data_IF_039595844101
#
_entry.id   IF_039595844101
#
_cell.length_a   1.000
_cell.length_b   1.000
_cell.length_c   1.000
_cell.angle_alpha   90.00
_cell.angle_beta   90.00
_cell.angle_gamma   90.00
#
_symmetry.space_group_name_H-M   'P 1'
#
loop_
_entity.id
_entity.type
_entity.pdbx_description
1 polymer ?
#
# COMPACT_ATOMS: atom_id res chain seq x y z
N UNK A 1 28.74 28.57 -50.19
CA UNK A 1 29.19 27.77 -51.19
C UNK A 1 27.73 26.72 -50.48
N UNK A 2 26.03 27.33 -50.96
CA UNK A 2 25.55 27.95 -51.72
C UNK A 2 24.97 26.00 -52.02
N UNK A 3 23.94 25.47 -51.86
CA UNK A 3 22.97 24.99 -52.50
C UNK A 3 22.17 23.70 -52.06
N UNK A 4 20.86 24.30 -51.75
CA UNK A 4 19.26 23.94 -52.41
C UNK A 4 18.96 22.23 -51.95
N UNK A 5 17.76 23.03 -51.38
CA UNK A 5 16.38 21.73 -51.62
C UNK A 5 16.84 20.77 -52.27
N UNK A 6 16.08 19.65 -51.31
CA UNK A 6 14.75 19.30 -52.20
C UNK A 6 13.56 18.55 -51.07
N UNK A 7 12.36 18.93 -51.43
CA UNK A 7 10.70 18.48 -50.92
C UNK A 7 10.75 16.97 -51.35
N UNK A 8 10.55 16.20 -50.60
CA UNK A 8 9.37 14.89 -51.28
C UNK A 8 8.20 14.85 -50.20
N UNK A 9 7.59 15.18 -50.18
CA UNK A 9 5.78 15.06 -49.50
C UNK A 9 6.09 13.06 -50.01
N UNK A 10 5.41 12.51 -48.81
CA UNK A 10 5.74 11.19 -49.55
C UNK A 10 3.99 10.79 -48.70
N UNK A 11 2.77 10.70 -49.28
CA UNK A 11 1.47 10.48 -48.68
C UNK A 11 1.84 8.92 -47.89
N UNK A 12 1.16 9.14 -46.33
CA UNK A 12 0.76 7.12 -46.29
C UNK A 12 -1.09 7.17 -46.10
N UNK A 13 -1.09 6.55 -46.84
CA UNK A 13 -2.33 6.30 -47.11
C UNK A 13 -3.30 5.92 -45.74
N UNK A 14 -4.56 6.56 -45.86
CA UNK A 14 -5.59 6.47 -45.02
C UNK A 14 -6.29 4.52 -45.36
N UNK A 15 -5.92 3.55 -44.72
CA UNK A 15 -6.84 2.29 -44.81
C UNK A 15 -6.71 2.30 -42.64
N UNK A 16 -7.85 2.93 -42.56
CA UNK A 16 -8.49 2.70 -40.85
C UNK A 16 -10.13 3.20 -41.43
N UNK A 17 -11.06 2.85 -42.09
CA UNK A 17 -12.40 2.83 -42.06
C UNK A 17 -12.89 1.74 -42.47
N UNK A 18 -13.83 0.68 -41.96
CA UNK A 18 -14.89 0.41 -41.48
C UNK A 18 -14.86 -1.03 -40.59
N UNK A 19 -15.37 -0.80 -39.65
CA UNK A 19 -16.68 -1.19 -38.72
C UNK A 19 -17.50 -0.56 -37.73
N UNK A 20 -18.05 -0.18 -38.66
CA UNK A 20 -19.05 1.15 -38.08
C UNK A 20 -20.41 0.88 -39.31
N UNK A 21 -20.62 -0.06 -39.17
CA UNK A 21 -22.19 -0.36 -39.84
C UNK A 21 -22.72 -1.61 -39.32
N UNK A 22 -24.08 -1.08 -38.67
CA UNK A 22 -24.78 -1.60 -38.35
C UNK A 22 -25.53 -1.95 -36.88
N UNK A 23 -25.98 -0.53 -36.69
CA UNK A 23 -26.95 -0.69 -35.50
C UNK A 23 -27.91 0.70 -35.82
N UNK A 24 -29.02 1.01 -37.20
CA UNK A 24 -29.66 1.77 -37.07
C UNK A 24 -30.94 0.72 -36.90
N UNK A 25 -31.75 0.88 -35.77
CA UNK A 25 -32.89 1.24 -35.67
C UNK A 25 -33.07 0.68 -33.85
N UNK A 26 -32.54 1.70 -32.91
CA UNK A 26 -33.11 2.47 -31.95
C UNK A 26 -33.53 3.44 -31.60
N UNK A 27 -34.57 4.34 -31.86
CA UNK A 27 -34.83 5.71 -31.31
C UNK A 27 -34.85 6.07 -30.38
N UNK A 28 -34.06 6.44 -30.00
CA UNK A 28 -34.00 7.20 -28.28
C UNK A 28 -35.50 8.31 -28.09
N UNK A 29 -36.23 7.25 -27.42
CA UNK A 29 -37.03 7.82 -26.29
C UNK A 29 -36.19 8.14 -25.38
N UNK A 30 -36.36 9.85 -25.12
CA UNK A 30 -35.90 10.79 -24.18
C UNK A 30 -37.15 10.27 -22.77
N UNK A 31 -36.77 8.97 -21.83
CA UNK A 31 -37.39 8.95 -21.02
C UNK A 31 -37.35 10.01 -19.83
N UNK A 32 -38.63 10.06 -18.98
CA UNK A 32 -38.97 11.44 -18.22
C UNK A 32 -37.87 11.30 -17.16
N UNK A 33 -37.84 12.82 -16.26
CA UNK A 33 -36.83 12.54 -15.59
C UNK A 33 -37.46 12.05 -14.01
N UNK A 34 -36.86 10.81 -13.35
CA UNK A 34 -37.83 10.50 -13.02
C UNK A 34 -37.85 8.44 -12.95
N UNK A 35 -37.49 8.48 -13.56
CA UNK A 35 -36.79 6.45 -13.81
C UNK A 35 -35.98 5.98 -13.96
N UNK A 36 -34.58 7.19 -13.98
CA UNK A 36 -33.07 6.88 -14.32
C UNK A 36 -32.86 6.41 -13.02
N UNK A 37 -33.20 6.39 -11.80
CA UNK A 37 -33.19 5.94 -10.40
C UNK A 37 -33.53 4.44 -10.58
N UNK A 38 -34.48 4.48 -11.08
CA UNK A 38 -35.03 2.34 -11.13
C UNK A 38 -34.85 2.09 -12.08
N UNK A 39 -34.01 2.27 -13.40
CA UNK A 39 -33.18 1.76 -14.20
C UNK A 39 -31.95 1.09 -13.63
N UNK A 40 -31.33 2.35 -12.84
CA UNK A 40 -30.01 2.41 -12.48
C UNK A 40 -29.48 0.93 -11.52
N UNK A 41 -30.75 1.04 -10.59
CA UNK A 41 -31.28 -0.18 -9.52
C UNK A 41 -31.31 -1.40 -9.95
N UNK A 42 -32.75 -1.47 -10.92
CA UNK A 42 -32.33 -2.78 -11.94
C UNK A 42 -31.48 -3.07 -12.42
N UNK A 43 -30.56 -2.42 -12.73
CA UNK A 43 -29.16 -2.53 -13.87
C UNK A 43 -28.02 -3.09 -12.52
N UNK A 44 -28.14 -2.86 -11.41
CA UNK A 44 -27.07 -3.10 -10.69
C UNK A 44 -27.54 -4.31 -9.89
N UNK A 45 -28.75 -5.00 -9.78
CA UNK A 45 -29.97 -6.39 -9.28
C UNK A 45 -29.46 -6.96 -10.33
N UNK A 46 -29.14 -7.03 -11.31
CA UNK A 46 -28.53 -7.77 -12.49
C UNK A 46 -27.21 -7.88 -13.16
N UNK A 47 -26.59 -7.21 -12.28
CA UNK A 47 -24.98 -7.35 -12.16
C UNK A 47 -24.69 -8.37 -11.04
N UNK A 48 -24.35 -9.57 -11.30
CA UNK A 48 -23.85 -10.11 -10.33
C UNK A 48 -22.84 -9.94 -9.36
N UNK A 49 -22.28 -10.54 -8.04
CA UNK A 49 -21.03 -10.08 -7.39
C UNK A 49 -19.93 -9.23 -8.32
N UNK A 50 -19.16 -8.32 -7.89
CA UNK A 50 -18.21 -8.20 -8.17
C UNK A 50 -17.14 -9.26 -8.34
N UNK A 51 -16.17 -8.62 -8.84
CA UNK A 51 -14.43 -9.87 -8.49
C UNK A 51 -14.70 -9.43 -6.88
N UNK A 52 -14.27 -8.77 -6.14
CA UNK A 52 -13.78 -8.22 -4.97
C UNK A 52 -15.28 -9.09 -3.75
N UNK A 53 -16.40 -8.45 -3.84
CA UNK A 53 -17.12 -9.67 -3.35
C UNK A 53 -17.30 -10.42 -3.52
N UNK A 54 -16.69 -11.64 -4.78
CA UNK A 54 -16.53 -12.86 -4.48
C UNK A 54 -15.73 -12.91 -3.67
N UNK A 55 -14.62 -12.52 -3.94
CA UNK A 55 -13.20 -12.80 -2.78
C UNK A 55 -13.47 -12.69 -1.58
N UNK A 56 -14.19 -11.43 -1.38
CA UNK A 56 -14.67 -11.46 0.00
C UNK A 56 -15.68 -12.62 0.83
N UNK A 57 -17.23 -13.11 -0.09
CA UNK A 57 -17.51 -14.54 -0.10
C UNK A 57 -16.86 -16.01 0.06
N UNK A 58 -15.44 -16.20 -0.23
CA UNK A 58 -14.57 -17.03 -0.60
C UNK A 58 -14.26 -17.44 0.94
N UNK A 59 -14.61 -19.52 1.08
CA UNK A 59 -13.82 -19.60 2.33
C UNK A 59 -12.08 -19.38 2.45
N UNK A 60 -11.62 -19.47 1.22
CA UNK A 60 -10.12 -18.24 1.78
C UNK A 60 -9.92 -17.40 2.35
N UNK A 61 -10.92 -16.42 2.02
CA UNK A 61 -10.93 -15.15 2.03
C UNK A 61 -11.11 -14.97 3.76
N UNK A 62 -11.80 -15.84 4.49
CA UNK A 62 -12.75 -16.08 5.61
C UNK A 62 -11.69 -16.54 6.88
N UNK A 63 -10.51 -17.19 5.98
CA UNK A 63 -9.71 -17.94 6.94
C UNK A 63 -8.21 -17.15 6.96
N UNK A 64 -8.04 -16.57 5.74
CA UNK A 64 -7.09 -15.53 5.88
C UNK A 64 -7.36 -14.01 6.73
N UNK A 65 -8.58 -13.71 7.06
CA UNK A 65 -9.13 -12.97 7.22
C UNK A 65 -9.27 -13.16 9.37
N UNK A 66 -9.58 -13.96 9.15
CA UNK A 66 -9.41 -14.38 10.80
C UNK A 66 -8.05 -14.50 11.65
N UNK A 67 -7.12 -14.83 10.74
CA UNK A 67 -5.71 -15.61 10.62
C UNK A 67 -4.83 -14.18 10.96
N UNK A 68 -5.06 -13.03 9.73
CA UNK A 68 -4.71 -11.50 9.81
C UNK A 68 -4.78 -10.93 10.96
N UNK A 69 -6.31 -11.08 11.39
CA UNK A 69 -6.87 -10.33 12.72
C UNK A 69 -6.08 -10.57 13.86
N UNK A 70 -5.63 -12.05 14.04
CA UNK A 70 -4.98 -13.07 15.11
C UNK A 70 -3.72 -11.90 15.18
N UNK A 71 -2.76 -12.12 13.99
CA UNK A 71 -1.26 -11.61 13.63
C UNK A 71 -1.27 -9.85 14.24
N UNK A 72 -2.39 -9.51 13.91
CA UNK A 72 -2.51 -7.87 13.83
C UNK A 72 -2.58 -6.89 15.46
N UNK A 73 -3.57 -8.45 16.34
CA UNK A 73 -3.38 -8.42 17.84
C UNK A 73 -1.96 -9.15 18.53
N UNK A 74 -1.44 -9.80 17.95
CA UNK A 74 0.11 -9.98 18.31
C UNK A 74 0.46 -9.38 17.93
N UNK A 75 1.26 -8.62 16.53
CA UNK A 75 1.89 -7.84 16.01
C UNK A 75 2.00 -6.51 17.45
N UNK A 76 0.65 -5.64 17.92
CA UNK A 76 0.02 -4.94 18.25
C UNK A 76 0.87 -4.98 20.03
N UNK A 77 0.73 -6.11 20.11
CA UNK A 77 1.14 -6.58 21.67
C UNK A 77 2.94 -6.26 21.72
N UNK A 78 3.74 -7.35 20.67
CA UNK A 78 5.22 -7.55 20.08
C UNK A 78 5.01 -5.83 19.85
N UNK A 79 5.22 -4.64 19.03
CA UNK A 79 5.42 -3.43 19.27
C UNK A 79 5.74 -2.78 20.22
N UNK A 80 4.62 -2.81 21.17
CA UNK A 80 4.53 -2.52 23.23
C UNK A 80 5.68 -3.02 23.85
N UNK A 81 5.83 -4.17 23.52
CA UNK A 81 7.38 -5.23 24.21
C UNK A 81 8.67 -4.74 23.33
N UNK A 82 8.92 -4.26 22.19
CA UNK A 82 9.81 -3.76 21.52
C UNK A 82 10.08 -2.69 22.19
N UNK A 83 9.09 -1.50 22.43
CA UNK A 83 9.97 -0.25 23.11
C UNK A 83 10.47 -0.34 24.72
N UNK A 84 9.27 -1.16 25.23
CA UNK A 84 9.59 -1.46 26.94
C UNK A 84 10.80 -2.30 26.96
N UNK A 85 10.65 -3.60 26.45
CA UNK A 85 11.69 -4.46 26.29
C UNK A 85 13.07 -4.80 25.97
N UNK A 86 13.71 -6.29 26.00
CA UNK A 86 14.58 -6.33 24.67
C UNK A 86 13.73 -7.09 23.37
N UNK A 87 13.95 -6.45 22.30
CA UNK A 87 13.79 -7.26 20.62
C UNK A 87 14.35 -8.52 20.80
N UNK A 88 14.91 -9.37 21.31
CA UNK A 88 15.76 -10.88 21.22
C UNK A 88 13.69 -11.57 21.37
N UNK A 89 13.87 -12.13 19.95
CA UNK A 89 13.06 -13.28 19.73
C UNK A 89 11.73 -12.49 18.94
N UNK A 90 10.91 -10.90 19.42
CA UNK A 90 10.15 -10.85 18.71
C UNK A 90 10.04 -10.38 17.31
N UNK A 91 10.83 -10.13 16.85
CA UNK A 91 11.36 -9.70 15.40
C UNK A 91 10.93 -11.40 14.97
N UNK A 92 11.69 -12.33 14.98
CA UNK A 92 11.45 -13.54 14.04
C UNK A 92 9.94 -14.00 14.49
N UNK A 93 9.06 -13.78 15.93
CA UNK A 93 7.94 -13.98 15.93
C UNK A 93 6.82 -13.13 15.38
N UNK A 94 7.47 -11.78 14.70
CA UNK A 94 6.39 -11.05 14.05
C UNK A 94 6.79 -11.84 12.38
N UNK A 95 7.93 -12.09 12.41
CA UNK A 95 8.34 -12.56 10.78
C UNK A 95 7.34 -13.70 10.59
N UNK A 96 7.70 -14.38 11.81
CA UNK A 96 6.67 -15.93 11.50
C UNK A 96 4.90 -15.40 11.48
N UNK A 97 4.59 -14.65 11.82
CA UNK A 97 3.10 -13.99 11.90
C UNK A 97 3.03 -14.13 10.17
N UNK A 98 4.03 -13.05 9.58
CA UNK A 98 4.07 -12.47 7.92
C UNK A 98 4.32 -13.73 7.38
N UNK A 99 4.92 -14.99 7.75
CA UNK A 99 5.00 -16.10 6.67
C UNK A 99 3.90 -17.07 6.86
N UNK A 100 2.99 -16.95 8.15
CA UNK A 100 1.72 -17.60 8.12
C UNK A 100 0.69 -17.43 7.39
N UNK A 101 0.98 -15.68 7.52
CA UNK A 101 -0.06 -15.18 6.06
C UNK A 101 0.05 -15.52 4.73
N UNK A 102 1.20 -15.27 4.68
CA UNK A 102 1.91 -15.70 2.62
C UNK A 102 1.40 -17.12 2.48
N UNK A 103 1.44 -18.03 3.83
CA UNK A 103 1.18 -19.21 3.06
C UNK A 103 -0.07 -19.50 2.97
N UNK A 104 -0.92 -18.89 3.20
CA UNK A 104 -2.83 -18.58 3.04
C UNK A 104 -3.08 -18.24 1.88
N UNK A 105 -1.87 -17.64 0.76
CA UNK A 105 -2.26 -17.04 -0.11
C UNK A 105 -1.58 -17.85 -1.37
N UNK A 106 -2.27 -18.05 -2.79
CA UNK A 106 -1.72 -18.75 -3.66
C UNK A 106 -0.91 -18.29 -4.29
N UNK A 107 -0.61 -17.16 -4.75
CA UNK A 107 0.14 -16.16 -4.90
C UNK A 107 0.52 -14.70 -4.87
N UNK A 108 1.46 -13.97 -5.36
CA UNK A 108 1.16 -12.45 -4.37
C UNK A 108 -0.19 -11.71 -5.27
N UNK A 109 -0.20 -12.22 -6.57
CA UNK A 109 -1.60 -10.91 -6.76
C UNK A 109 -2.74 -11.54 -6.11
N UNK A 110 -3.04 -13.17 -6.19
CA UNK A 110 -3.76 -13.12 -5.28
C UNK A 110 -3.90 -12.33 -3.11
N UNK A 111 -2.73 -12.47 -3.12
CA UNK A 111 -2.18 -11.78 -1.54
C UNK A 111 -2.71 -10.08 -1.78
N UNK A 112 -2.83 -9.73 -2.74
CA UNK A 112 -2.67 -8.13 -3.47
C UNK A 112 -4.19 -8.05 -2.93
N UNK A 113 -5.22 -8.88 -3.44
CA UNK A 113 -6.47 -9.30 -3.96
C UNK A 113 -7.21 -9.19 -1.79
N UNK A 114 -6.69 -10.02 -1.31
CA UNK A 114 -7.04 -10.35 0.26
C UNK A 114 -6.74 -9.02 0.61
N UNK A 115 -5.41 -8.33 0.28
CA UNK A 115 -5.34 -6.95 1.45
C UNK A 115 -6.28 -6.16 1.07
N UNK A 116 -6.91 -6.04 -0.19
CA UNK A 116 -8.10 -5.17 -1.04
C UNK A 116 -9.17 -5.20 0.05
N UNK A 117 -9.55 -6.34 0.05
CA UNK A 117 -10.55 -6.87 0.70
C UNK A 117 -10.78 -6.81 2.19
N UNK A 118 -9.25 -6.27 2.80
CA UNK A 118 -9.30 -5.78 4.07
C UNK A 118 -9.20 -4.56 4.68
N UNK A 119 -9.34 -3.90 3.35
CA UNK A 119 -9.72 -2.15 3.49
C UNK A 119 -11.25 -2.18 4.35
N UNK A 120 -10.40 -1.18 5.49
CA UNK A 120 -12.00 -0.56 6.05
C UNK A 120 -12.12 -1.89 7.88
N UNK A 121 -11.09 -2.18 7.97
CA UNK A 121 -10.64 -2.51 9.39
C UNK A 121 -10.15 -1.38 10.43
N UNK A 122 -10.81 -1.90 12.03
CA UNK A 122 -10.93 -0.72 12.94
C UNK A 122 -9.25 -0.45 13.62
N UNK A 123 -8.52 -1.07 13.47
CA UNK A 123 -7.17 -0.96 13.89
C UNK A 123 -6.57 -0.37 12.92
N UNK A 124 -6.13 0.62 12.32
CA UNK A 124 -5.69 1.11 10.97
C UNK A 124 -4.07 1.23 10.76
N UNK A 125 -3.93 1.46 12.07
CA UNK A 125 -2.34 1.56 12.13
C UNK A 125 -1.73 0.47 12.03
N UNK A 126 -2.06 -0.66 13.25
CA UNK A 126 -1.43 -1.70 12.65
C UNK A 126 -1.68 -3.07 11.64
N UNK A 127 -2.93 -2.72 11.12
CA UNK A 127 -3.05 -3.24 9.87
C UNK A 127 -2.29 -2.94 8.88
N UNK A 128 -2.00 -1.61 8.85
CA UNK A 128 -1.27 -0.51 8.01
C UNK A 128 -0.10 -1.32 7.67
N UNK A 129 0.83 -1.49 9.30
CA UNK A 129 2.21 -1.98 9.02
C UNK A 129 2.37 -3.40 9.00
N UNK A 130 0.79 -3.96 9.09
CA UNK A 130 1.10 -5.56 8.30
C UNK A 130 1.15 -5.59 7.04
N UNK A 131 -0.23 -4.82 6.04
CA UNK A 131 0.14 -4.35 5.02
C UNK A 131 1.08 -4.38 4.33
N UNK A 132 1.74 -3.59 4.72
CA UNK A 132 3.13 -2.71 4.72
C UNK A 132 4.11 -3.71 4.41
N UNK A 133 4.65 -4.26 5.07
CA UNK A 133 5.05 -5.58 5.40
C UNK A 133 4.87 -6.68 4.39
N UNK A 134 3.66 -7.22 4.31
CA UNK A 134 3.21 -7.61 3.28
C UNK A 134 3.34 -7.55 1.94
N UNK A 135 3.38 -6.16 1.47
CA UNK A 135 3.60 -5.56 0.37
C UNK A 135 4.99 -5.39 -0.06
N UNK A 136 5.82 -5.33 1.03
CA UNK A 136 7.38 -5.12 1.15
C UNK A 136 8.21 -6.83 0.91
N UNK A 137 7.11 -7.79 1.33
CA UNK A 137 7.77 -9.00 0.65
C UNK A 137 7.43 -9.42 -0.43
N UNK A 138 6.40 -8.91 -0.82
CA UNK A 138 5.86 -8.71 -2.54
C UNK A 138 7.01 -8.31 -3.72
N UNK A 139 7.28 -7.38 -3.25
CA UNK A 139 8.38 -6.23 -3.86
C UNK A 139 9.84 -6.92 -3.90
N UNK A 140 10.11 -7.22 -2.37
CA UNK A 140 11.51 -8.20 -2.87
C UNK A 140 11.59 -8.87 -3.31
N UNK A 141 10.58 -10.10 -3.54
CA UNK A 141 10.67 -10.66 -3.94
C UNK A 141 10.44 -10.52 -5.67
N UNK A 142 10.09 -10.07 -6.33
CA UNK A 142 9.94 -9.57 -7.38
C UNK A 142 11.65 -8.84 -7.60
N UNK A 143 12.34 -8.36 -6.64
CA UNK A 143 13.33 -7.86 -6.92
C UNK A 143 14.29 -8.84 -6.39
N UNK A 144 14.09 -9.67 -6.53
CA UNK A 144 14.59 -11.40 -6.46
C UNK A 144 16.09 -11.24 -5.19
N UNK A 145 15.39 -10.67 -4.13
CA UNK A 145 16.57 -10.20 -2.98
C UNK A 145 16.66 -11.59 -2.52
N UNK A 146 17.81 -11.57 -1.77
CA UNK A 146 18.09 -13.04 -0.71
C UNK A 146 17.13 -13.31 0.34
N UNK A 147 17.11 -14.10 0.95
CA UNK A 147 15.92 -14.77 1.91
C UNK A 147 16.65 -13.34 3.32
N UNK A 148 17.55 -12.56 3.61
CA UNK A 148 18.44 -12.32 4.17
C UNK A 148 17.59 -10.71 4.32
N UNK A 149 18.22 -9.99 3.13
CA UNK A 149 17.56 -9.12 2.82
C UNK A 149 16.32 -8.86 2.65
N UNK A 150 15.82 -10.09 2.40
CA UNK A 150 14.06 -10.07 2.43
C UNK A 150 13.51 -9.82 3.87
N UNK A 151 14.00 -10.85 4.69
CA UNK A 151 13.71 -10.36 5.99
C UNK A 151 13.13 -9.25 6.70
N UNK A 152 15.06 -8.63 6.18
CA UNK A 152 15.30 -6.99 6.60
C UNK A 152 14.48 -6.15 6.24
N UNK A 153 13.60 -6.20 4.78
CA UNK A 153 12.89 -5.33 4.51
C UNK A 153 11.76 -5.98 5.20
N UNK A 154 10.96 -7.05 5.43
CA UNK A 154 9.57 -6.97 6.27
C UNK A 154 9.55 -6.39 7.08
N UNK A 155 10.75 -6.68 8.03
CA UNK A 155 11.15 -6.31 9.46
C UNK A 155 10.90 -4.30 9.03
N UNK A 156 11.35 -3.99 8.24
CA UNK A 156 11.57 -2.54 7.93
C UNK A 156 9.74 -2.38 7.68
N UNK A 157 9.22 -2.98 7.01
CA UNK A 157 7.59 -2.92 7.02
C UNK A 157 7.04 -3.19 7.80
N UNK A 158 7.13 -3.69 8.68
CA UNK A 158 6.40 -3.80 10.11
C UNK A 158 7.16 -2.44 11.01
N UNK A 159 7.95 -1.88 11.19
CA UNK A 159 8.59 -0.98 12.10
C UNK A 159 8.87 0.26 11.60
N UNK A 160 8.22 0.73 10.28
CA UNK A 160 8.46 1.57 9.97
C UNK A 160 7.54 3.04 10.54
N UNK A 161 6.48 2.64 11.04
CA UNK A 161 5.19 3.65 11.56
C UNK A 161 5.48 3.32 13.35
N UNK A 162 6.69 2.42 14.08
CA UNK A 162 6.42 2.55 15.44
C UNK A 162 6.76 3.74 16.01
N UNK A 163 6.84 4.89 15.84
CA UNK A 163 7.04 6.36 16.12
C UNK A 163 5.75 6.82 16.06
N UNK A 164 4.80 6.61 16.01
CA UNK A 164 3.47 6.86 15.77
C UNK A 164 2.33 6.60 17.53
N UNK A 165 3.36 5.87 18.21
CA UNK A 165 2.84 4.79 19.33
C UNK A 165 3.63 6.43 20.37
N UNK A 166 4.33 7.59 19.86
CA UNK A 166 4.99 8.68 20.72
C UNK A 166 3.47 9.77 20.51
N UNK A 167 2.53 9.82 18.94
CA UNK A 167 1.67 11.04 18.94
C UNK A 167 0.63 11.18 19.52
N UNK A 168 0.36 11.97 19.67
CA UNK A 168 -0.74 11.96 20.99
C UNK A 168 -2.37 11.11 20.30
N UNK A 169 -2.66 10.08 20.98
CA UNK A 169 -3.60 8.88 20.43
C UNK A 169 -5.31 9.87 19.87
N UNK A 170 -5.62 11.12 20.24
CA UNK A 170 -6.27 11.81 20.04
C UNK A 170 -6.34 12.32 18.61
N UNK A 171 -5.16 12.68 18.19
CA UNK A 171 -4.35 12.72 16.60
C UNK A 171 -4.81 11.85 15.83
N UNK A 172 -3.89 10.54 16.20
CA UNK A 172 -4.04 9.64 15.54
C UNK A 172 -5.43 8.96 14.53
N UNK A 173 -6.39 9.29 15.70
CA UNK A 173 -7.58 8.52 15.61
C UNK A 173 -8.55 9.36 15.57
N UNK A 174 -8.24 10.92 15.25
CA UNK A 174 -8.92 12.17 15.19
C UNK A 174 -9.81 11.76 13.46
N UNK A 175 -11.30 11.75 13.58
CA UNK A 175 -12.12 11.63 12.22
C UNK A 175 -11.66 12.92 11.38
N UNK A 176 -11.67 12.85 9.69
CA UNK A 176 -11.43 13.65 9.27
C UNK A 176 -10.12 14.36 9.00
N UNK A 177 -9.88 15.63 8.77
CA UNK A 177 -8.71 16.53 8.20
C UNK A 177 -8.06 16.89 9.39
N UNK A 178 -6.87 16.25 9.48
CA UNK A 178 -5.57 17.26 10.50
C UNK A 178 -5.63 18.45 10.45
N UNK A 179 -5.57 19.45 10.82
CA UNK A 179 -5.57 20.89 11.28
C UNK A 179 -3.48 20.68 10.66
N UNK A 180 -3.68 21.83 10.42
CA UNK A 180 -1.56 21.87 9.86
C UNK A 180 -0.72 22.06 11.13
N UNK A 181 -1.00 22.50 12.16
CA UNK A 181 -0.49 21.89 13.17
C UNK A 181 -0.29 19.99 13.97
N UNK A 182 -1.31 19.80 14.45
CA UNK A 182 -1.60 18.61 14.07
C UNK A 182 -0.75 17.63 13.35
N UNK A 183 -0.82 18.48 11.82
CA UNK A 183 -0.22 17.41 11.05
C UNK A 183 1.40 17.61 11.03
N UNK A 184 1.85 19.11 11.91
CA UNK A 184 3.34 18.84 12.29
C UNK A 184 3.86 17.91 13.07
N UNK A 185 2.99 17.54 13.87
CA UNK A 185 3.10 16.40 15.15
C UNK A 185 3.11 15.59 14.58
N UNK A 186 2.01 15.04 13.75
CA UNK A 186 2.40 13.86 13.31
C UNK A 186 3.35 13.24 12.42
N UNK A 187 3.94 14.02 11.21
CA UNK A 187 4.78 14.13 10.46
C UNK A 187 6.93 14.27 11.50
N UNK A 188 6.56 14.60 12.75
CA UNK A 188 7.43 13.57 14.23
C UNK A 188 7.64 12.36 13.94
N UNK A 189 6.80 11.34 13.76
CA UNK A 189 6.68 9.50 13.72
C UNK A 189 7.72 9.52 13.72
N UNK A 190 8.70 9.68 12.50
CA UNK A 190 9.95 8.94 11.43
C UNK A 190 10.81 9.21 12.77
N UNK A 191 10.79 10.82 13.17
CA UNK A 191 12.39 10.48 14.30
C UNK A 191 12.14 9.70 15.40
N UNK A 192 10.54 10.00 15.67
CA UNK A 192 10.53 9.23 17.37
C UNK A 192 10.41 7.59 16.92
N UNK A 193 10.39 7.14 15.59
CA UNK A 193 10.89 5.76 15.22
C UNK A 193 11.87 5.28 15.11
N UNK A 194 12.55 6.24 14.94
CA UNK A 194 14.28 6.35 14.62
C UNK A 194 14.78 5.92 15.90
N UNK A 195 14.94 7.08 17.06
CA UNK A 195 14.98 7.57 18.17
C UNK A 195 14.10 5.96 19.26
N UNK A 196 13.10 5.11 19.08
CA UNK A 196 12.94 4.77 19.43
C UNK A 196 13.32 3.10 19.54
N UNK A 197 14.22 3.27 18.05
CA UNK A 197 15.16 2.07 17.57
C UNK A 197 16.36 1.92 17.75
N UNK A 198 16.94 3.04 17.49
CA UNK A 198 18.51 3.60 17.53
C UNK A 198 19.19 2.98 18.39
N UNK A 199 19.10 2.22 19.42
CA UNK A 199 20.18 1.66 20.61
C UNK A 199 19.83 0.18 20.68
N UNK A 200 18.31 -0.58 19.65
CA UNK A 200 18.00 -1.96 19.84
C UNK A 200 18.75 -2.68 18.85
N UNK A 201 19.12 -3.68 18.99
CA UNK A 201 19.89 -4.78 18.41
C UNK A 201 18.97 -5.37 17.05
N UNK A 202 18.85 -4.25 16.10
CA UNK A 202 18.63 -4.11 14.72
C UNK A 202 19.18 -4.18 13.50
N UNK A 203 18.96 -4.58 12.73
CA UNK A 203 19.45 -4.25 11.19
C UNK A 203 19.46 -2.48 11.20
N UNK A 204 20.49 -1.97 10.95
CA UNK A 204 20.46 -0.48 10.09
C UNK A 204 19.60 0.11 9.57
N UNK A 205 19.07 -0.94 8.43
CA UNK A 205 18.22 -0.51 7.50
C UNK A 205 16.61 -0.33 7.94
N UNK A 206 16.77 -1.18 8.84
CA UNK A 206 15.18 -0.69 9.60
C UNK A 206 15.19 0.02 10.60
N UNK A 207 16.22 0.63 11.12
CA UNK A 207 15.88 1.96 11.93
C UNK A 207 16.02 3.27 11.22
N UNK A 208 16.09 2.95 9.65
CA UNK A 208 16.99 3.90 8.44
C UNK A 208 15.42 4.27 7.84
N UNK A 209 14.76 2.83 8.05
CA UNK A 209 13.61 2.70 7.07
C UNK A 209 12.20 3.88 7.93
N UNK A 210 12.52 3.56 9.38
CA UNK A 210 11.29 4.31 10.02
C UNK A 210 11.87 6.24 10.09
N UNK A 211 12.20 6.13 9.44
CA UNK A 211 13.27 7.58 9.95
C UNK A 211 12.99 8.08 7.79
N UNK A 212 13.28 7.18 7.42
CA UNK A 212 13.25 7.81 5.59
C UNK A 212 12.33 7.74 4.76
N UNK A 213 11.07 7.15 5.40
CA UNK A 213 9.84 6.24 4.44
C UNK A 213 8.86 7.35 3.76
N UNK A 214 9.15 8.40 4.61
CA UNK A 214 8.57 9.73 4.04
C UNK A 214 9.01 10.83 3.34
N UNK A 215 10.54 10.19 2.88
CA UNK A 215 11.43 11.06 2.00
C UNK A 215 10.87 10.67 0.41
N UNK A 216 11.26 11.62 -0.19
CA UNK A 216 10.98 11.76 -1.81
C UNK A 216 12.20 11.95 -2.45
N UNK A 217 12.37 11.33 -3.39
CA UNK A 217 13.24 11.04 -4.47
C UNK A 217 13.61 12.57 -5.11
N UNK A 218 12.90 13.62 -5.30
CA UNK A 218 13.11 14.96 -5.37
C UNK A 218 13.18 15.86 -4.43
N UNK A 219 13.88 15.51 -3.15
CA UNK A 219 13.92 16.10 -1.63
C UNK A 219 12.67 17.16 -1.37
N UNK A 220 11.11 16.72 -1.39
CA UNK A 220 10.05 16.85 -1.03
C UNK A 220 9.50 16.45 -0.11
N UNK A 221 10.17 15.32 0.57
CA UNK A 221 10.02 14.98 1.67
C UNK A 221 10.25 15.12 3.04
N UNK A 222 9.94 14.67 3.97
CA UNK A 222 10.38 14.93 5.34
C UNK A 222 10.74 13.81 6.10
N UNK A 223 11.95 13.51 6.97
CA UNK A 223 11.99 14.49 7.98
C UNK A 223 13.28 15.58 7.91
N UNK A 224 13.67 15.32 6.46
CA UNK A 224 15.36 16.09 6.17
C UNK A 224 15.49 16.42 4.99
N UNK A 225 14.39 15.94 4.01
CA UNK A 225 13.93 16.38 2.70
C UNK A 225 15.39 15.99 1.99
N UNK A 226 15.72 14.68 2.14
CA UNK A 226 17.06 13.67 1.89
C UNK A 226 16.58 13.60 -0.01
N UNK A 227 17.27 13.77 -0.86
CA UNK A 227 17.29 13.58 -1.99
C UNK A 227 18.38 12.15 -3.16
N UNK A 228 17.45 12.12 -3.55
CA UNK A 228 18.48 10.47 -4.90
C UNK A 228 18.88 9.59 -3.50
N UNK A 229 20.03 9.11 -4.26
CA UNK A 229 20.94 8.32 -3.04
C UNK A 229 21.43 8.41 -1.56
N UNK A 230 20.37 9.51 -1.32
CA UNK A 230 20.84 9.96 0.28
C UNK A 230 19.54 9.17 0.96
N UNK A 231 18.66 8.75 -0.36
CA UNK A 231 17.58 7.93 0.69
C UNK A 231 17.85 6.45 1.01
N UNK A 232 18.03 5.96 2.33
CA UNK A 232 18.47 4.57 1.99
C UNK A 232 17.46 3.48 0.80
N UNK A 233 17.92 2.70 0.42
CA UNK A 233 17.62 1.46 -0.59
C UNK A 233 16.30 0.88 -0.39
N UNK A 234 16.11 0.10 1.06
CA UNK A 234 15.54 -0.23 2.20
C UNK A 234 13.82 0.53 1.72
N UNK A 235 14.41 1.79 2.46
CA UNK A 235 13.51 2.71 2.96
C UNK A 235 12.58 3.54 1.54
N UNK A 236 13.06 3.66 0.79
CA UNK A 236 12.09 3.62 -0.58
C UNK A 236 11.46 3.33 -0.86
N UNK A 237 11.67 1.65 -0.64
CA UNK A 237 11.24 0.59 -1.06
C UNK A 237 9.98 0.30 0.17
N UNK A 238 10.18 0.88 1.30
CA UNK A 238 8.82 1.00 2.06
C UNK A 238 7.89 1.93 1.71
N UNK A 239 8.57 3.44 1.04
CA UNK A 239 7.63 4.70 1.03
C UNK A 239 7.01 4.04 -0.44
N UNK A 240 7.21 3.18 -1.06
CA UNK A 240 6.46 2.69 -2.22
C UNK A 240 5.47 1.85 -1.73
N UNK A 241 5.46 0.80 -0.86
CA UNK A 241 4.96 -0.05 0.14
C UNK A 241 3.62 0.78 0.64
N UNK A 242 3.94 1.94 1.47
CA UNK A 242 2.87 2.65 2.09
C UNK A 242 2.37 3.41 1.24
N UNK A 243 2.47 3.89 0.62
CA UNK A 243 1.68 5.14 -0.69
C UNK A 243 0.79 4.05 -1.22
N UNK A 244 1.13 2.71 -1.92
CA UNK A 244 0.18 1.97 -2.13
C UNK A 244 -0.48 1.35 -1.41
N UNK A 245 -0.22 0.86 0.50
CA UNK A 245 -1.65 0.83 0.74
C UNK A 245 -2.58 1.69 1.17
N UNK A 246 -2.06 2.90 1.13
CA UNK A 246 -3.04 4.07 1.51
C UNK A 246 -4.05 4.72 0.52
N UNK A 247 -3.92 4.11 -0.77
CA UNK A 247 -4.81 4.26 -2.26
C UNK A 247 -5.60 3.68 -1.95
#
# INVERSE_FOLDING_TARGET
VQEESENTSGTVNSKQSNVLETVEGVSAQVLPEGETDTVSAAVEQLAGPTYFERVQQSEEFRVFESEFTDCVGGFRQSLNDIVTKSTDGLVDSMLGDVDALLKKTRNPLHLLDMLQCMRGYDDMTYTHSMNVALICNVIGNWLRMNEKDLKVLVTCGLLHDIGKLRVPNDIITKPGKLTVQEYEIVKKHPQYGYEMLKDKKLDRRVKLAALQHHERFGGTGYPYGLMGSDIEYFSSIVAVADVYDAM
#
